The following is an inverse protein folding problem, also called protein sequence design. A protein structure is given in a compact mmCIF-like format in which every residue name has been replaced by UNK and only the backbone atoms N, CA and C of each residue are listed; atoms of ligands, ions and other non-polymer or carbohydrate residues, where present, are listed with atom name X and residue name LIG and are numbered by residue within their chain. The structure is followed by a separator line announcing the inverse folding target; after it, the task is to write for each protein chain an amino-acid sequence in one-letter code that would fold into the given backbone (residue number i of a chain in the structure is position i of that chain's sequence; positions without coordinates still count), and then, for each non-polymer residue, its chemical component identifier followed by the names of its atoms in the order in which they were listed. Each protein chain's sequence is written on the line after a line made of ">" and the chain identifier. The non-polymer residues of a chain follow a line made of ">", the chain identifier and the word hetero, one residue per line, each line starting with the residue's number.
data_IF_093948704629
#
_entry.id   IF_093948704629
#
_cell.length_a   1.000
_cell.length_b   1.000
_cell.length_c   1.000
_cell.angle_alpha   90.00
_cell.angle_beta   90.00
_cell.angle_gamma   90.00
#
_symmetry.space_group_name_H-M   'P 1'
#
loop_
_entity.id
_entity.type
_entity.pdbx_description
1 polymer ?
#
# COMPACT_ATOMS: atom_id res chain seq x y z
N UNK A 1 5.28 -4.73 17.34
CA UNK A 1 5.87 -4.05 16.62
C UNK A 1 7.46 -4.59 16.83
N UNK A 2 8.23 -4.28 16.21
CA UNK A 2 9.61 -4.61 16.01
C UNK A 2 10.33 -3.37 14.96
N UNK A 3 11.56 -3.03 15.61
CA UNK A 3 12.57 -2.26 15.43
C UNK A 3 13.92 -2.71 15.51
N UNK A 4 14.75 -2.09 14.65
CA UNK A 4 16.30 -2.39 14.07
C UNK A 4 16.68 -1.32 14.28
N UNK A 5 18.02 -0.92 14.29
CA UNK A 5 19.08 0.03 13.62
C UNK A 5 20.39 -0.70 13.73
N UNK A 6 21.28 -0.28 12.69
CA UNK A 6 22.41 -0.31 12.86
C UNK A 6 23.18 0.66 13.89
N UNK A 7 24.19 -0.46 14.43
CA UNK A 7 24.42 0.57 16.10
C UNK A 7 26.19 1.34 15.17
N UNK A 8 25.94 2.52 15.05
CA UNK A 8 27.19 3.67 14.59
C UNK A 8 28.39 3.42 15.58
N UNK A 9 29.37 3.44 15.01
CA UNK A 9 30.98 3.36 15.88
C UNK A 9 30.48 4.78 17.30
N UNK A 10 29.89 5.84 17.10
CA UNK A 10 29.99 7.34 17.72
C UNK A 10 29.06 7.38 18.41
N UNK A 11 27.35 6.75 17.25
CA UNK A 11 26.00 6.50 17.85
C UNK A 11 25.11 7.29 16.99
N UNK A 12 25.94 7.82 16.24
CA UNK A 12 25.27 9.38 15.61
C UNK A 12 24.56 8.44 14.23
N UNK A 13 23.96 9.68 13.42
CA UNK A 13 23.46 9.70 12.14
C UNK A 13 24.02 9.88 11.42
N UNK A 14 24.77 8.85 10.35
CA UNK A 14 25.75 8.80 9.13
C UNK A 14 24.97 9.36 7.99
N UNK A 15 24.37 10.04 7.31
CA UNK A 15 23.53 10.34 6.21
C UNK A 15 24.35 9.71 4.71
N UNK A 16 25.50 9.74 4.28
CA UNK A 16 26.49 9.48 3.77
C UNK A 16 26.30 7.87 4.10
N UNK A 17 26.23 6.86 4.80
CA UNK A 17 26.37 5.49 5.06
C UNK A 17 25.54 4.80 4.10
N UNK A 18 25.97 3.53 3.63
CA UNK A 18 25.05 2.41 2.84
C UNK A 18 23.52 2.41 3.26
N UNK A 19 22.52 2.13 2.70
CA UNK A 19 21.44 1.94 3.53
C UNK A 19 21.31 1.34 4.10
N UNK A 20 20.43 1.65 5.51
CA UNK A 20 20.67 0.77 6.93
C UNK A 20 21.51 0.48 7.65
N UNK A 21 22.72 1.18 7.47
CA UNK A 21 23.89 1.36 8.36
C UNK A 21 24.07 2.77 8.38
N UNK A 22 23.19 3.74 8.20
CA UNK A 22 23.37 5.17 8.91
C UNK A 22 23.10 5.59 10.11
N UNK A 23 22.88 4.45 10.97
CA UNK A 23 21.79 4.80 12.70
C UNK A 23 20.44 4.86 13.02
N UNK A 24 19.60 5.35 11.54
CA UNK A 24 18.64 5.77 11.88
C UNK A 24 17.76 4.04 12.44
N UNK A 25 16.69 4.52 12.94
CA UNK A 25 15.98 3.34 13.51
C UNK A 25 14.63 3.19 12.54
N UNK A 26 14.63 1.61 12.05
CA UNK A 26 13.90 1.65 10.96
C UNK A 26 12.93 0.19 11.49
N UNK A 27 11.60 0.27 10.78
CA UNK A 27 10.58 -0.71 11.14
C UNK A 27 10.99 -2.41 10.69
N UNK A 28 10.73 -3.07 11.61
CA UNK A 28 10.94 -4.49 11.04
C UNK A 28 9.27 -5.19 10.94
N UNK A 29 8.73 -5.77 9.79
CA UNK A 29 7.80 -6.36 9.87
C UNK A 29 8.13 -8.31 10.14
N UNK A 30 7.23 -8.72 11.26
CA UNK A 30 6.93 -9.93 11.16
C UNK A 30 5.66 -10.44 11.78
N UNK A 31 5.27 -11.29 11.69
CA UNK A 31 4.08 -11.81 12.14
C UNK A 31 2.89 -11.38 11.58
N UNK A 32 2.41 -11.83 10.52
CA UNK A 32 1.72 -10.97 9.15
C UNK A 32 0.71 -12.42 8.95
N UNK A 33 0.27 -13.23 9.40
CA UNK A 33 -0.27 -14.38 9.66
C UNK A 33 -1.92 -13.66 10.05
N UNK A 34 -2.14 -12.96 10.58
CA UNK A 34 -3.36 -11.95 11.03
C UNK A 34 -3.79 -11.57 9.35
N UNK A 35 -3.63 -11.32 8.71
CA UNK A 35 -3.66 -10.52 7.11
C UNK A 35 -5.03 -11.83 6.73
N UNK A 36 -5.70 -11.32 5.96
CA UNK A 36 -6.35 -11.40 4.77
C UNK A 36 -7.99 -12.34 6.01
N UNK A 37 -8.26 -11.64 7.35
CA UNK A 37 -8.70 -11.80 8.03
C UNK A 37 -9.19 -12.91 8.37
N UNK A 38 -7.67 -13.52 9.55
CA UNK A 38 -7.61 -14.41 10.48
C UNK A 38 -8.66 -14.39 11.04
N UNK A 39 -9.74 -15.73 11.77
CA UNK A 39 -10.22 -15.84 12.72
C UNK A 39 -11.60 -15.12 12.56
N UNK A 40 -11.58 -15.07 11.19
CA UNK A 40 -13.15 -14.36 10.68
C UNK A 40 -12.86 -12.85 10.60
N UNK A 41 -12.04 -12.28 10.93
CA UNK A 41 -12.39 -10.37 10.90
C UNK A 41 -12.63 -10.25 9.99
N UNK A 42 -13.60 -9.12 9.61
CA UNK A 42 -14.22 -9.01 8.43
C UNK A 42 -13.53 -8.22 7.61
N UNK A 43 -13.03 -8.33 6.47
CA UNK A 43 -12.66 -7.41 5.26
C UNK A 43 -12.98 -6.14 5.47
N UNK A 44 -14.09 -5.74 6.23
CA UNK A 44 -14.41 -3.94 6.31
C UNK A 44 -14.03 -3.25 7.51
N UNK A 45 -13.30 -4.32 8.37
CA UNK A 45 -11.96 -4.14 9.90
C UNK A 45 -10.96 -2.89 9.35
N UNK A 46 -11.79 -1.72 10.02
CA UNK A 46 -11.01 -0.69 9.81
C UNK A 46 -9.38 -0.49 10.96
N UNK A 47 -8.59 -1.34 10.00
CA UNK A 47 -7.23 -1.66 10.32
C UNK A 47 -6.13 -0.08 10.89
N UNK A 48 -6.31 1.31 9.59
CA UNK A 48 -6.32 2.21 10.32
C UNK A 48 -7.03 3.16 11.34
N UNK A 49 -7.89 3.02 11.83
CA UNK A 49 -8.55 3.49 13.26
C UNK A 49 -7.43 2.56 14.33
N UNK A 50 -7.76 1.39 14.21
CA UNK A 50 -6.88 0.37 15.11
C UNK A 50 -5.25 0.89 15.69
N UNK A 51 -4.83 1.00 14.32
CA UNK A 51 -3.30 1.67 14.13
C UNK A 51 -3.17 3.03 14.72
N UNK A 52 -4.09 3.64 14.46
CA UNK A 52 -4.16 5.45 14.93
C UNK A 52 -4.59 5.61 16.31
N UNK A 53 -4.76 4.53 17.26
CA UNK A 53 -5.24 4.27 18.16
C UNK A 53 -6.83 5.26 18.15
N UNK A 54 -7.89 5.25 17.81
CA UNK A 54 -9.44 5.78 17.82
C UNK A 54 -10.24 4.77 18.15
N UNK A 55 -9.63 3.52 18.05
CA UNK A 55 -10.40 2.09 18.19
C UNK A 55 -9.55 1.55 19.52
N UNK A 56 -10.27 0.77 20.61
CA UNK A 56 -9.24 0.20 21.03
C UNK A 56 -9.97 -1.42 20.96
N UNK A 57 -8.68 -2.52 20.89
CA UNK A 57 -8.96 -3.62 20.53
C UNK A 57 -7.74 -4.53 21.38
N UNK A 58 -8.21 -4.46 23.18
CA UNK A 58 -7.81 -5.26 23.71
C UNK A 58 -5.50 -4.60 24.06
N UNK A 59 -5.04 -5.47 24.18
CA UNK A 59 -3.31 -5.40 24.29
C UNK A 59 -2.98 -4.88 22.88
N UNK A 60 -3.53 -5.49 21.85
CA UNK A 60 -2.57 -5.15 20.26
C UNK A 60 -2.80 -3.57 20.03
N UNK A 61 -3.23 -2.63 20.14
CA UNK A 61 -2.76 -1.41 20.20
C UNK A 61 -3.38 -0.41 21.59
N UNK A 62 -2.71 -0.63 22.60
CA UNK A 62 -2.08 -0.03 23.74
C UNK A 62 -1.56 1.56 23.40
N UNK A 63 -1.84 2.61 24.40
CA UNK A 63 -1.51 3.80 23.88
C UNK A 63 0.20 3.57 23.49
N UNK A 64 0.78 3.52 23.94
CA UNK A 64 2.14 3.28 23.74
C UNK A 64 2.35 2.82 22.48
N UNK A 65 1.53 1.63 22.43
CA UNK A 65 2.10 1.12 20.83
C UNK A 65 1.56 1.58 19.95
N UNK A 66 0.99 2.63 20.15
CA UNK A 66 -0.05 3.86 18.64
C UNK A 66 0.87 5.37 19.11
N UNK A 67 1.33 5.17 20.10
CA UNK A 67 1.81 6.45 20.24
C UNK A 67 2.41 7.58 18.95
N UNK A 68 3.23 6.52 18.67
CA UNK A 68 4.51 7.23 17.68
C UNK A 68 3.89 7.39 16.27
N UNK A 69 3.40 6.48 15.60
CA UNK A 69 2.48 6.40 14.27
C UNK A 69 0.79 7.97 14.34
N UNK A 70 0.14 8.04 15.75
CA UNK A 70 -0.83 8.70 15.67
C UNK A 70 -0.32 10.08 16.07
N UNK A 71 1.02 10.35 16.81
CA UNK A 71 1.50 11.03 16.65
C UNK A 71 2.28 11.86 15.42
N UNK A 72 2.76 11.17 14.92
CA UNK A 72 3.27 11.49 13.00
C UNK A 72 2.33 12.26 12.11
N UNK A 73 0.97 11.30 12.54
CA UNK A 73 -0.48 11.72 11.39
C UNK A 73 -0.76 13.52 11.76
N UNK A 74 -0.23 14.01 13.07
CA UNK A 74 -0.46 15.49 12.88
C UNK A 74 0.03 16.32 12.45
N UNK A 75 1.51 15.94 12.00
CA UNK A 75 2.12 16.53 10.77
C UNK A 75 1.27 16.59 9.97
N UNK A 76 1.24 17.25 9.21
CA UNK A 76 0.76 17.11 7.83
C UNK A 76 1.36 17.09 6.38
N UNK A 77 2.77 17.12 6.19
CA UNK A 77 3.28 16.81 4.81
C UNK A 77 4.01 14.95 5.44
N UNK A 78 4.01 14.87 6.66
CA UNK A 78 3.87 13.20 6.84
C UNK A 78 2.56 12.28 6.34
N UNK A 79 1.48 12.75 6.90
CA UNK A 79 -0.04 13.07 6.77
C UNK A 79 -0.06 12.45 5.18
N UNK A 80 -0.10 13.75 4.19
CA UNK A 80 0.07 13.73 2.64
C UNK A 80 1.09 12.28 2.42
N UNK A 81 2.16 12.50 2.84
CA UNK A 81 3.17 11.32 2.24
C UNK A 81 2.22 9.47 3.06
N UNK A 82 1.57 9.46 4.12
CA UNK A 82 1.48 8.29 4.27
C UNK A 82 -0.08 7.95 3.53
N UNK A 83 -1.01 8.85 3.20
CA UNK A 83 -2.01 8.98 2.32
C UNK A 83 -1.64 8.64 0.93
N UNK A 84 -0.36 9.45 0.56
CA UNK A 84 -0.04 8.68 -1.32
C UNK A 84 0.65 7.78 -1.08
N UNK A 85 1.24 7.12 0.14
CA UNK A 85 1.88 5.75 -0.16
C UNK A 85 0.78 4.77 -0.57
N UNK A 86 -0.05 4.93 0.80
CA UNK A 86 -1.34 3.77 0.43
C UNK A 86 -2.02 4.05 -1.23
N UNK A 87 -2.52 5.19 -1.45
CA UNK A 87 -2.58 5.29 -2.73
C UNK A 87 -1.54 4.72 -4.14
N UNK A 88 -0.43 4.87 -3.69
CA UNK A 88 0.56 4.24 -4.22
C UNK A 88 0.39 2.26 -4.27
N UNK A 89 0.64 1.74 -3.08
CA UNK A 89 0.79 0.48 -3.00
C UNK A 89 -0.75 -0.12 -3.74
N UNK A 90 -2.21 0.51 -3.88
CA UNK A 90 -2.99 0.14 -3.73
C UNK A 90 -3.51 0.45 -5.34
N UNK A 91 -2.46 1.21 -6.13
CA UNK A 91 -2.47 1.37 -7.65
C UNK A 91 -1.00 -0.02 -8.22
N UNK A 92 -0.45 -0.27 -7.59
CA UNK A 92 0.83 -1.15 -7.55
C UNK A 92 0.75 -2.80 -6.65
N UNK A 93 1.17 -2.50 -5.56
CA UNK A 93 1.65 -3.55 -4.91
C UNK A 93 0.27 -4.46 -4.40
N UNK A 94 -0.82 -4.05 -3.78
CA UNK A 94 -2.11 -4.35 -3.71
C UNK A 94 -3.01 -4.60 -4.84
N UNK A 95 -2.88 -4.58 -6.12
CA UNK A 95 -4.18 -4.79 -7.12
C UNK A 95 -4.71 -6.20 -6.88
N UNK A 96 -6.02 -6.39 -7.08
CA UNK A 96 -6.11 -7.83 -7.08
C UNK A 96 -5.54 -8.33 -8.16
N UNK A 97 -5.56 -8.09 -9.22
CA UNK A 97 -4.87 -8.57 -10.64
C UNK A 97 -3.41 -9.31 -10.39
N UNK A 98 -2.87 -8.47 -9.59
CA UNK A 98 -1.16 -9.07 -9.13
C UNK A 98 -1.65 -9.87 -7.50
N UNK A 99 -2.44 -9.70 -6.83
CA UNK A 99 -2.20 -10.99 -5.31
C UNK A 99 -3.11 -11.62 -5.63
N UNK A 100 -3.82 -11.59 -5.79
CA UNK A 100 -4.68 -13.20 -6.60
C UNK A 100 -4.17 -14.28 -7.11
N UNK A 101 -2.83 -13.91 -8.45
CA UNK A 101 -2.07 -15.22 -9.01
C UNK A 101 -1.36 -15.38 -7.54
N UNK A 102 -0.72 -14.82 -6.90
CA UNK A 102 0.22 -14.91 -5.56
C UNK A 102 -0.45 -16.04 -5.00
N UNK A 103 -1.87 -15.75 -4.45
CA UNK A 103 -2.66 -16.31 -3.64
C UNK A 103 -2.35 -17.91 -4.69
N UNK A 104 -2.99 -17.91 -5.95
CA UNK A 104 -3.35 -19.00 -6.83
C UNK A 104 -1.83 -20.22 -6.78
N UNK A 105 -0.55 -19.50 -7.27
CA UNK A 105 0.66 -19.46 -6.95
C UNK A 105 1.10 -20.70 -5.31
N UNK A 106 0.99 -19.94 -5.24
CA UNK A 106 1.70 -20.61 -3.17
C UNK A 106 0.31 -21.77 -2.72
N UNK A 107 -0.63 -21.49 -3.34
CA UNK A 107 -1.81 -22.47 -2.94
C UNK A 107 -1.61 -24.13 -4.05
N UNK A 108 -1.20 -23.86 -5.29
CA UNK A 108 -1.06 -25.08 -6.35
C UNK A 108 0.38 -25.39 -5.80
N UNK A 109 1.50 -24.55 -5.37
CA UNK A 109 3.02 -25.49 -4.51
C UNK A 109 2.71 -26.28 -2.97
N UNK A 110 1.31 -25.98 -2.36
CA UNK A 110 1.19 -26.42 -1.15
C UNK A 110 -0.04 -27.84 -1.40
N UNK A 111 -0.86 -27.47 -2.34
CA UNK A 111 -1.72 -28.67 -2.60
C UNK A 111 -1.17 -30.17 -2.69
N UNK A 112 -0.12 -30.76 -3.27
CA UNK A 112 -0.15 -32.03 -3.10
C UNK A 112 0.23 -32.32 -1.55
N UNK A 113 0.18 -31.39 -0.84
CA UNK A 113 1.05 -32.12 0.39
C UNK A 113 -0.20 -32.12 1.54
N UNK A 114 -1.37 -31.39 0.75
CA UNK A 114 -2.85 -30.72 1.60
C UNK A 114 -2.56 -32.39 2.63
N UNK A 115 -2.61 -33.22 1.90
CA UNK A 115 -3.86 -34.77 2.61
C UNK A 115 -2.67 -35.29 3.87
N UNK A 116 -1.40 -35.33 3.24
CA UNK A 116 -0.71 -35.62 4.51
C UNK A 116 -0.95 -34.94 5.66
N UNK A 117 -0.55 -33.17 5.22
CA UNK A 117 -0.96 -32.09 6.25
C UNK A 117 -2.29 -32.46 7.15
N UNK A 118 -3.32 -33.02 6.19
CA UNK A 118 -5.15 -32.70 6.94
C UNK A 118 -4.54 -34.32 8.05
N UNK A 119 -4.32 -35.51 7.32
CA UNK A 119 -4.01 -36.46 7.98
C UNK A 119 -3.22 -36.22 9.49
N UNK A 120 -2.21 -35.51 9.24
CA UNK A 120 -1.87 -35.38 10.88
C UNK A 120 -2.24 -33.87 11.66
N UNK A 121 -3.04 -33.22 10.90
CA UNK A 121 -3.37 -31.57 11.76
C UNK A 121 -4.91 -32.00 11.55
N UNK A 122 -5.92 -32.67 11.80
CA UNK A 122 -7.16 -32.77 11.87
C UNK A 122 -7.81 -31.70 11.55
N UNK A 123 -7.56 -30.05 12.27
CA UNK A 123 -7.65 -28.83 12.47
C UNK A 123 -8.61 -28.47 10.87
N UNK A 124 -7.25 -29.00 9.91
CA UNK A 124 -7.06 -28.60 8.46
C UNK A 124 -8.13 -29.68 7.96
N UNK A 125 -9.35 -28.95 6.93
CA UNK A 125 -10.06 -29.70 6.16
C UNK A 125 -9.82 -30.10 4.74
N UNK A 126 -10.05 -30.95 4.28
CA UNK A 126 -10.17 -31.46 2.43
C UNK A 126 -11.23 -31.29 2.16
N UNK A 127 -11.97 -31.88 2.85
CA UNK A 127 -13.79 -32.47 2.89
C UNK A 127 -14.36 -31.59 4.09
N UNK A 128 -15.52 -30.88 3.75
CA UNK A 128 -16.43 -30.80 4.80
C UNK A 128 -17.58 -32.34 4.95
N UNK A 129 -17.47 -32.53 6.52
CA UNK A 129 -18.49 -33.50 7.00
C UNK A 129 -19.99 -33.10 7.43
N UNK A 130 -19.76 -31.91 7.70
CA UNK A 130 -20.67 -30.74 8.49
C UNK A 130 -21.07 -29.49 7.93
N UNK A 131 -22.20 -28.85 7.91
CA UNK A 131 -22.20 -27.73 7.49
C UNK A 131 -21.20 -25.99 8.22
N UNK A 132 -20.35 -26.59 9.69
CA UNK A 132 -19.79 -25.93 10.25
C UNK A 132 -18.18 -25.92 10.11
N UNK A 133 -17.88 -26.73 9.03
CA UNK A 133 -16.38 -26.74 8.69
C UNK A 133 -16.28 -26.29 7.77
N UNK A 134 -15.26 -25.41 7.47
CA UNK A 134 -14.76 -24.97 6.48
C UNK A 134 -13.29 -25.71 6.13
N UNK A 135 -13.12 -26.26 4.86
CA UNK A 135 -12.41 -26.80 3.92
C UNK A 135 -11.17 -26.09 3.85
N UNK A 136 -9.57 -25.99 3.55
CA UNK A 136 -8.95 -25.60 3.09
C UNK A 136 -9.13 -24.54 1.77
N UNK A 137 -9.80 -25.58 0.67
CA UNK A 137 -10.09 -24.87 -0.62
C UNK A 137 -11.30 -23.87 -0.09
N UNK A 138 -12.01 -23.65 0.69
CA UNK A 138 -13.03 -23.08 1.07
C UNK A 138 -11.89 -21.19 1.77
N UNK A 139 -11.22 -21.72 2.52
CA UNK A 139 -9.85 -20.68 3.27
C UNK A 139 -9.31 -20.05 2.41
N UNK A 140 -8.66 -20.58 0.99
CA UNK A 140 -8.09 -20.09 0.06
C UNK A 140 -8.80 -19.43 -0.52
N UNK A 141 -10.52 -19.52 -0.72
CA UNK A 141 -11.46 -18.80 -1.73
C UNK A 141 -11.75 -17.70 -0.69
N UNK A 142 -11.79 -17.28 0.32
CA UNK A 142 -12.13 -16.27 1.14
C UNK A 142 -10.77 -15.75 0.98
N UNK A 143 -9.74 -16.07 1.35
CA UNK A 143 -8.45 -15.16 0.83
C UNK A 143 -8.72 -14.38 -0.18
N UNK A 144 -9.02 -15.00 -1.38
CA UNK A 144 -9.03 -14.39 -2.41
C UNK A 144 -10.23 -13.10 -3.19
N UNK A 145 -11.48 -13.76 -1.81
CA UNK A 145 -12.64 -12.98 -1.82
C UNK A 145 -12.15 -11.30 -0.70
N UNK A 146 -11.45 -11.59 0.35
CA UNK A 146 -10.96 -10.75 0.97
C UNK A 146 -9.66 -9.68 0.20
N UNK A 147 -9.09 -10.13 -0.55
CA UNK A 147 -7.92 -9.67 -1.50
C UNK A 147 -8.63 -8.51 -2.69
N UNK A 148 -9.69 -9.41 -3.26
CA UNK A 148 -10.92 -8.10 -4.23
C UNK A 148 -11.35 -7.12 -3.20
N UNK A 149 -11.80 -7.44 -2.30
CA UNK A 149 -12.53 -6.39 -1.61
C UNK A 149 -11.88 -5.29 -0.88
N UNK A 150 -10.72 -5.67 -0.31
CA UNK A 150 -9.98 -5.20 0.65
C UNK A 150 -9.48 -3.58 0.04
N UNK A 151 -9.03 -3.84 -0.92
CA UNK A 151 -8.99 -2.02 -1.86
C UNK A 151 -9.68 -0.89 -1.19
N UNK A 152 -10.83 -1.37 -1.62
CA UNK A 152 -11.92 -0.62 -1.65
C UNK A 152 -12.38 0.25 -0.26
N UNK A 153 -12.30 -1.32 0.97
CA UNK A 153 -12.66 -0.47 2.44
C UNK A 153 -11.30 0.16 2.43
N UNK A 154 -10.24 -0.08 2.36
CA UNK A 154 -9.20 0.84 2.77
C UNK A 154 -9.07 1.83 2.37
N UNK A 155 -9.73 2.19 0.71
CA UNK A 155 -9.70 4.02 0.59
C UNK A 155 -10.98 4.26 1.41
N UNK A 156 -11.96 3.86 1.83
CA UNK A 156 -13.18 4.52 2.18
C UNK A 156 -12.67 4.59 3.69
N UNK A 157 -11.85 4.05 4.59
CA UNK A 157 -11.04 4.15 5.70
C UNK A 157 -10.14 5.50 5.88
N UNK A 158 -9.28 5.76 4.76
CA UNK A 158 -8.58 7.29 4.34
C UNK A 158 -9.43 8.04 4.04
N UNK A 159 -10.58 8.04 3.28
CA UNK A 159 -11.39 8.91 3.06
C UNK A 159 -12.10 10.17 4.42
N UNK A 160 -13.34 8.77 5.61
CA UNK A 160 -13.46 9.00 6.87
C UNK A 160 -12.42 9.26 7.61
N UNK A 161 -11.66 8.53 7.65
CA UNK A 161 -10.52 9.19 9.05
C UNK A 161 -9.98 10.69 8.06
N UNK A 162 -9.79 11.12 7.33
CA UNK A 162 -8.80 12.58 6.95
C UNK A 162 -9.54 13.42 6.29
N UNK A 163 -11.25 13.08 6.41
CA UNK A 163 -11.90 14.27 5.77
C UNK A 163 -11.75 15.44 6.37
N UNK A 164 -11.53 15.31 7.92
CA UNK A 164 -11.22 16.95 8.30
C UNK A 164 -10.12 17.49 8.54
N UNK A 165 -9.20 16.74 7.59
CA UNK A 165 -8.08 17.24 7.06
C UNK A 165 -8.24 17.42 5.75
N UNK A 166 -9.19 17.55 5.13
CA UNK A 166 -9.66 18.18 3.38
C UNK A 166 -9.69 17.48 2.13
N UNK A 167 -9.38 15.91 2.76
CA UNK A 167 -9.11 14.73 2.06
C UNK A 167 -10.84 14.30 1.95
N UNK A 168 -11.39 14.91 0.58
CA UNK A 168 -13.37 14.87 0.80
C UNK A 168 -13.55 14.13 -1.12
N UNK A 169 -12.45 12.87 -1.48
CA UNK A 169 -12.88 11.90 -2.61
C UNK A 169 -11.62 11.29 -2.74
N UNK A 170 -11.99 10.97 -4.41
CA UNK A 170 -10.58 10.35 -5.37
C UNK A 170 -10.72 10.66 -6.38
N UNK A 171 -9.77 10.57 -7.24
CA UNK A 171 -9.68 11.27 -8.73
C UNK A 171 -8.61 10.48 -9.55
N UNK A 172 -8.98 10.33 -10.62
CA UNK A 172 -7.57 9.21 -11.99
C UNK A 172 -7.02 10.21 -11.84
N UNK A 173 -5.73 9.86 -11.65
CA UNK A 173 -4.35 10.44 -12.59
C UNK A 173 -4.06 10.01 -13.72
N UNK A 174 -4.07 10.15 -15.11
CA UNK A 174 -3.85 9.90 -16.05
C UNK A 174 -2.68 10.25 -16.96
N UNK A 175 -1.50 9.22 -16.75
CA UNK A 175 0.34 9.55 -17.18
C UNK A 175 0.03 8.91 -18.50
N UNK A 176 0.61 10.08 -19.17
CA UNK A 176 0.94 9.38 -20.79
C UNK A 176 2.53 9.61 -20.78
N UNK A 177 3.36 8.71 -21.56
CA UNK A 177 4.92 9.37 -21.50
C UNK A 177 5.38 8.06 -22.96
N UNK A 178 6.36 8.63 -23.15
CA UNK A 178 6.72 7.66 -24.13
C UNK A 178 8.31 6.55 -23.62
N UNK A 179 7.87 5.59 -23.06
CA UNK A 179 8.85 4.96 -22.54
C UNK A 179 10.20 4.46 -22.76
N UNK A 180 10.30 4.13 -24.16
CA UNK A 180 11.24 4.34 -24.82
C UNK A 180 12.14 5.92 -24.77
N UNK A 181 12.22 7.15 -24.14
CA UNK A 181 12.55 8.29 -23.52
C UNK A 181 12.89 8.41 -22.46
N UNK A 182 11.87 7.85 -21.57
CA UNK A 182 12.22 8.17 -20.48
C UNK A 182 11.07 7.34 -19.50
N UNK A 183 10.65 7.62 -18.54
CA UNK A 183 9.60 7.29 -17.55
C UNK A 183 9.03 8.89 -16.58
N UNK A 184 7.73 8.55 -15.82
CA UNK A 184 6.89 9.29 -14.63
C UNK A 184 7.41 8.42 -13.60
N UNK A 185 7.98 9.16 -12.54
CA UNK A 185 7.34 8.81 -10.99
C UNK A 185 6.43 9.48 -10.65
N UNK A 186 5.73 9.07 -9.90
CA UNK A 186 4.27 9.58 -9.49
C UNK A 186 4.59 8.93 -7.34
N UNK A 187 4.89 10.13 -6.78
CA UNK A 187 5.03 10.17 -5.19
C UNK A 187 6.15 9.09 -5.32
N UNK A 188 5.97 7.69 -4.94
CA UNK A 188 6.75 7.57 -4.63
C UNK A 188 7.29 5.53 -5.46
N UNK A 189 6.40 5.82 -6.37
CA UNK A 189 6.04 4.61 -7.53
C UNK A 189 7.22 5.15 -8.81
N UNK A 190 7.98 4.68 -9.50
CA UNK A 190 8.22 4.87 -11.08
C UNK A 190 7.60 4.06 -12.18
N UNK A 191 6.87 4.76 -13.21
CA UNK A 191 6.03 3.85 -14.08
C UNK A 191 6.66 3.24 -14.74
N UNK A 192 6.97 2.11 -14.43
CA UNK A 192 7.95 1.17 -15.51
C UNK A 192 7.53 0.14 -15.42
N UNK A 193 8.04 -1.11 -16.82
CA UNK A 193 7.24 -2.21 -16.29
C UNK A 193 7.73 -3.18 -15.28
N UNK A 194 8.65 -2.86 -14.97
CA UNK A 194 9.17 -3.94 -13.33
C UNK A 194 8.36 -3.18 -11.76
N UNK A 195 7.76 -2.14 -12.12
CA UNK A 195 6.88 -1.55 -11.25
C UNK A 195 5.77 -2.59 -11.02
N UNK A 196 5.28 -3.56 -9.34
CA UNK A 196 4.23 -4.17 -9.19
C UNK A 196 2.80 -3.55 -10.16
N UNK A 197 2.03 -4.91 -10.93
CA UNK A 197 1.07 -4.30 -11.56
C UNK A 197 0.66 -3.53 -12.36
N UNK A 198 2.05 -2.62 -12.96
CA UNK A 198 2.38 -1.51 -14.15
C UNK A 198 2.27 -2.07 -15.49
N UNK A 199 1.47 -2.41 -16.19
CA UNK A 199 0.93 -3.38 -17.53
C UNK A 199 1.35 -2.77 -18.53
N UNK A 200 1.16 -0.91 -18.84
CA UNK A 200 1.87 -0.04 -19.58
C UNK A 200 2.20 1.01 -19.02
N UNK A 201 3.47 1.41 -18.81
CA UNK A 201 4.20 2.37 -18.86
C UNK A 201 3.65 4.06 -19.62
N UNK A 202 3.63 3.47 -21.10
CA UNK A 202 3.10 4.64 -21.91
C UNK A 202 1.69 5.21 -21.67
N UNK A 203 0.73 4.48 -21.04
CA UNK A 203 -0.19 5.13 -20.08
C UNK A 203 -0.80 4.38 -19.20
N UNK A 204 -0.65 5.25 -18.37
CA UNK A 204 -0.98 4.33 -16.68
C UNK A 204 -2.13 5.20 -16.04
N UNK A 205 -2.85 4.56 -15.15
CA UNK A 205 -3.74 5.18 -14.65
C UNK A 205 -4.02 5.28 -13.36
N UNK A 206 -4.09 5.65 -12.11
CA UNK A 206 -3.92 5.67 -11.01
C UNK A 206 -5.09 6.37 -10.55
N UNK A 207 -5.82 5.58 -8.93
CA UNK A 207 -6.86 6.92 -8.43
C UNK A 207 -6.15 7.51 -7.37
N UNK A 208 -6.22 8.19 -6.85
CA UNK A 208 -5.29 9.57 -5.65
C UNK A 208 -6.60 10.07 -5.18
N UNK A 209 -6.25 10.76 -3.93
CA UNK A 209 -7.21 11.35 -2.60
C UNK A 209 -7.45 13.04 -3.55
N UNK A 210 -8.28 13.29 -3.20
CA UNK A 210 -9.06 14.71 -3.86
C UNK A 210 -8.12 15.79 -2.42
N UNK A 211 -7.70 16.46 -2.43
CA UNK A 211 -7.00 17.56 -1.15
C UNK A 211 -5.89 16.91 -0.76
N UNK A 212 -5.31 15.53 -1.56
CA UNK A 212 -4.28 15.60 -0.71
C UNK A 212 -2.84 15.99 -2.08
N UNK A 213 -2.32 16.53 -1.87
CA UNK A 213 -1.02 16.79 -2.89
C UNK A 213 -0.42 15.24 -3.45
N UNK A 214 -0.43 15.26 -4.95
CA UNK A 214 0.23 14.35 -5.85
C UNK A 214 1.38 14.93 -6.65
N UNK A 215 2.71 14.26 -6.52
CA UNK A 215 3.71 15.03 -6.54
C UNK A 215 4.21 14.02 -8.36
N UNK A 216 5.05 14.70 -9.03
CA UNK A 216 4.90 13.82 -10.43
C UNK A 216 6.28 14.31 -10.63
N UNK A 217 7.64 13.40 -11.36
CA UNK A 217 8.26 13.85 -11.92
C UNK A 217 8.71 13.34 -13.31
N UNK A 218 9.40 13.38 -14.15
CA UNK A 218 9.48 13.09 -15.13
C UNK A 218 11.31 12.45 -15.25
N UNK A 219 11.66 11.34 -15.50
CA UNK A 219 12.86 10.48 -15.72
C UNK A 219 13.73 10.72 -16.66
N UNK A 220 13.78 11.29 -17.59
CA UNK A 220 14.59 11.07 -18.81
C UNK A 220 15.35 10.11 -18.65
N UNK A 221 15.44 9.06 -20.29
CA UNK A 221 16.49 8.23 -20.28
C UNK A 221 17.47 9.12 -21.05
N UNK A 222 18.89 8.62 -21.17
CA UNK A 222 20.21 9.03 -22.05
C UNK A 222 19.76 9.18 -22.95
N UNK A 223 20.39 10.11 -23.70
CA UNK A 223 20.27 10.73 -24.54
C UNK A 223 18.74 11.63 -24.57
N UNK A 224 18.01 12.64 -24.19
CA UNK A 224 16.43 12.82 -24.15
C UNK A 224 16.90 13.94 -22.94
N UNK A 225 15.92 14.89 -23.20
CA UNK A 225 15.73 15.93 -21.95
C UNK A 225 14.53 16.07 -21.83
N UNK A 226 13.99 16.40 -20.53
CA UNK A 226 12.70 17.01 -20.26
C UNK A 226 12.63 18.12 -20.73
N UNK A 227 11.27 18.76 -21.54
CA UNK A 227 10.95 19.45 -22.40
C UNK A 227 9.60 20.28 -21.03
N UNK A 228 8.48 19.74 -21.17
CA UNK A 228 7.53 20.13 -20.47
C UNK A 228 6.55 18.90 -20.15
N UNK A 229 5.72 19.64 -19.20
CA UNK A 229 4.07 18.84 -18.78
C UNK A 229 2.79 19.66 -19.68
N UNK A 230 2.20 18.75 -19.89
CA UNK A 230 0.72 18.91 -20.58
C UNK A 230 -0.24 18.71 -19.62
N UNK A 231 -1.35 19.23 -19.76
CA UNK A 231 -2.45 18.58 -18.84
C UNK A 231 -2.74 18.50 -17.16
N UNK A 232 -2.06 19.33 -16.60
CA UNK A 232 -1.76 19.50 -15.13
C UNK A 232 -2.65 21.22 -14.98
N UNK A 233 -3.06 21.61 -13.88
CA UNK A 233 -3.68 22.85 -13.47
C UNK A 233 -2.93 23.93 -13.31
N UNK A 234 -3.45 24.84 -14.47
CA UNK A 234 -2.29 25.82 -14.28
C UNK A 234 -1.15 26.40 -15.52
N UNK A 235 -1.29 25.28 -16.81
CA UNK A 235 -0.78 25.35 -17.73
C UNK A 235 0.91 24.78 -17.98
N UNK A 236 1.34 24.62 -18.80
CA UNK A 236 2.87 24.31 -19.36
C UNK A 236 3.35 24.97 -17.92
N UNK A 237 4.19 23.73 -17.18
CA UNK A 237 4.81 23.52 -16.67
C UNK A 237 6.51 23.55 -17.16
N UNK A 238 7.14 24.33 -16.87
CA UNK A 238 8.97 23.65 -17.20
C UNK A 238 9.92 22.90 -16.21
N UNK A 239 9.16 22.81 -15.24
CA UNK A 239 9.82 22.02 -14.18
C UNK A 239 9.64 20.81 -14.36
N UNK A 240 10.44 19.83 -14.28
CA UNK A 240 10.75 18.38 -14.62
C UNK A 240 9.42 17.98 -13.31
N UNK A 241 9.66 18.12 -12.20
CA UNK A 241 9.11 17.64 -11.02
C UNK A 241 8.18 18.91 -10.95
N UNK A 242 6.50 18.42 -10.26
CA UNK A 242 5.13 18.93 -10.26
C UNK A 242 4.93 18.76 -9.14
N UNK A 243 4.17 19.40 -8.43
CA UNK A 243 3.07 18.97 -6.85
C UNK A 243 1.64 19.40 -7.95
N UNK A 244 0.51 18.86 -7.46
CA UNK A 244 -0.86 19.86 -7.73
C UNK A 244 -1.76 18.84 -6.70
N UNK A 245 -2.84 19.32 -6.50
CA UNK A 245 -3.99 19.11 -5.76
C UNK A 245 -5.41 19.04 -6.07
N UNK A 246 -5.78 18.01 -6.37
CA UNK A 246 -7.26 17.68 -7.22
C UNK A 246 -8.21 18.61 -6.03
N UNK A 247 -8.85 19.58 -6.67
CA UNK A 247 -9.93 20.64 -5.69
C UNK A 247 -11.00 20.36 -5.34
N UNK A 248 -11.17 21.00 -4.23
CA UNK A 248 -13.06 20.58 -3.62
C UNK A 248 -13.64 20.44 -4.29
N UNK A 249 -14.70 19.85 -4.69
CA UNK A 249 -15.96 20.64 -4.92
C UNK A 249 -16.59 21.06 -3.96
N UNK A 250 -16.36 22.68 -4.15
CA UNK A 250 -17.00 23.03 -3.63
C UNK A 250 -19.20 23.01 -3.68
N UNK A 251 -19.21 22.55 -3.13
CA UNK A 251 -20.70 22.85 -3.05
C UNK A 251 -21.75 24.39 -2.13
#
# INVERSE_FOLDING_TARGET
>A
MAIWRYKTDDGEYHPEAPYGQDGRWRWMLKDTDFGFGLYGKSVSHNTLAFAAGDTYEGYANEEWAVFLFKTLLKNEEFRNEFINRFADQLNTSFVPSRVVPIIDDVASILQPEMQEHTDRWPFIKLTSTNPMETTWSQEVTWIRNYTNSRPTYVRQHILSKFRNNGVTGTAYVSLNTDSTQGHIKINSIDIVPDTPAVTNPDSWNGLYFKGVPVTVKAIPKEGYVFDHWEGIPGGLQSSDTVTFTFGRCEH
#
